data_IF_730843455834
#
_entry.id   IF_730843455834
#
_cell.length_a   1.000
_cell.length_b   1.000
_cell.length_c   1.000
_cell.angle_alpha   90.00
_cell.angle_beta   90.00
_cell.angle_gamma   90.00
#
_symmetry.space_group_name_H-M   'P 1'
#
loop_
_entity.id
_entity.type
_entity.pdbx_description
1 polymer ?
#
# COMPACT_ATOMS: atom_id res chain seq x y z
N UNK A 1 29.15 18.04 45.00
CA UNK A 1 29.62 18.18 43.36
C UNK A 1 30.12 16.54 43.14
N UNK A 2 29.72 15.60 43.24
CA UNK A 2 30.12 14.10 43.04
C UNK A 2 30.20 13.49 41.89
N UNK A 3 30.82 12.89 41.98
CA UNK A 3 31.84 12.51 39.98
C UNK A 3 30.79 11.79 39.58
N UNK A 4 30.57 12.34 38.26
CA UNK A 4 29.85 11.22 37.36
C UNK A 4 30.16 9.99 36.98
N UNK A 5 29.56 8.58 37.47
CA UNK A 5 30.37 7.66 37.62
C UNK A 5 30.04 7.33 35.84
N UNK A 6 31.86 7.64 35.28
CA UNK A 6 31.87 7.25 34.03
C UNK A 6 32.13 5.99 33.70
N UNK A 7 32.21 4.51 34.50
CA UNK A 7 32.50 3.55 34.31
C UNK A 7 31.24 2.38 33.99
N UNK A 8 29.90 2.74 34.31
CA UNK A 8 28.84 2.83 34.31
C UNK A 8 28.43 1.88 32.83
N UNK A 9 28.88 0.51 32.82
CA UNK A 9 28.02 -0.30 31.31
C UNK A 9 27.27 0.56 30.64
N UNK A 10 26.71 0.40 29.62
CA UNK A 10 25.71 0.85 28.98
C UNK A 10 24.77 -0.20 29.15
N UNK A 11 23.08 -0.44 30.03
CA UNK A 11 22.35 -1.57 30.09
C UNK A 11 22.08 -2.25 28.55
N UNK A 12 22.30 -3.18 28.50
CA UNK A 12 22.67 -3.77 27.11
C UNK A 12 20.67 -3.94 26.94
N UNK A 13 20.48 -3.32 26.35
CA UNK A 13 19.03 -3.88 25.67
C UNK A 13 18.77 -5.27 24.98
N UNK A 14 18.23 -6.14 25.67
CA UNK A 14 17.84 -7.68 25.04
C UNK A 14 17.52 -7.76 23.75
N UNK A 15 17.99 -8.01 22.55
CA UNK A 15 17.12 -8.10 20.96
C UNK A 15 15.80 -9.01 21.79
N UNK A 16 14.83 -8.07 21.12
CA UNK A 16 13.44 -9.42 21.45
C UNK A 16 12.85 -9.30 19.55
N UNK A 17 13.65 -11.05 19.54
CA UNK A 17 13.26 -11.82 18.73
C UNK A 17 11.07 -12.19 18.24
N UNK A 18 10.42 -11.88 19.40
CA UNK A 18 9.30 -12.19 19.27
C UNK A 18 8.73 -11.67 18.01
N UNK A 19 8.45 -10.56 17.79
CA UNK A 19 7.93 -9.98 16.75
C UNK A 19 8.44 -10.58 15.17
N UNK A 20 9.41 -10.80 15.65
CA UNK A 20 9.88 -12.13 14.06
C UNK A 20 9.55 -13.43 13.50
N UNK A 21 9.33 -13.90 15.06
CA UNK A 21 9.38 -15.33 15.27
C UNK A 21 7.76 -15.56 15.26
N UNK A 22 6.98 -14.56 15.39
CA UNK A 22 5.52 -14.90 15.90
C UNK A 22 4.92 -15.00 14.08
N UNK A 23 5.28 -13.91 13.26
CA UNK A 23 4.52 -14.69 11.63
C UNK A 23 5.19 -15.74 11.19
N UNK A 24 6.72 -16.08 11.21
CA UNK A 24 7.32 -17.36 10.62
C UNK A 24 6.47 -18.49 11.61
N UNK A 25 5.73 -18.59 13.21
CA UNK A 25 5.36 -19.46 14.06
C UNK A 25 3.77 -20.03 13.54
N UNK A 26 3.30 -18.80 13.52
CA UNK A 26 1.57 -18.99 12.67
C UNK A 26 1.93 -19.38 11.25
N UNK A 27 2.73 -19.24 10.23
CA UNK A 27 2.88 -19.42 9.31
C UNK A 27 3.17 -21.10 8.89
N UNK A 28 4.06 -21.76 10.12
CA UNK A 28 3.89 -22.78 10.21
C UNK A 28 2.62 -23.42 11.07
N UNK A 29 2.35 -23.30 11.68
CA UNK A 29 1.20 -23.84 12.49
C UNK A 29 -0.07 -24.02 11.15
N UNK A 30 -0.39 -22.62 10.56
CA UNK A 30 -1.06 -22.93 9.70
C UNK A 30 -0.81 -23.70 8.34
N UNK A 31 0.24 -24.27 8.58
CA UNK A 31 0.30 -25.32 7.37
C UNK A 31 -0.13 -26.65 7.18
N UNK A 32 -0.10 -27.31 8.39
CA UNK A 32 -1.04 -28.31 8.40
C UNK A 32 -2.56 -27.92 8.67
N UNK A 33 -3.50 -27.06 8.93
CA UNK A 33 -4.67 -26.38 9.03
C UNK A 33 -5.17 -25.99 7.46
N UNK A 34 -4.33 -25.95 6.81
CA UNK A 34 -4.90 -25.45 5.28
C UNK A 34 -4.97 -26.61 4.05
N UNK A 35 -4.01 -28.03 4.88
CA UNK A 35 -3.83 -28.91 3.92
C UNK A 35 -3.48 -29.32 2.76
N UNK A 36 -3.58 -28.12 2.05
CA UNK A 36 -2.73 -28.03 0.91
C UNK A 36 -1.68 -27.21 0.50
N UNK A 37 -0.89 -27.54 -0.23
CA UNK A 37 0.39 -26.90 -0.44
C UNK A 37 0.31 -25.16 -1.29
N UNK A 38 0.01 -25.54 -2.04
CA UNK A 38 -0.81 -24.06 -3.11
C UNK A 38 -1.30 -23.50 -2.63
N UNK A 39 -2.73 -23.42 -1.88
CA UNK A 39 -3.60 -22.87 -1.45
C UNK A 39 -2.34 -22.08 0.30
N UNK A 40 -1.97 -22.72 0.63
CA UNK A 40 -1.33 -22.40 1.88
C UNK A 40 -0.09 -21.31 1.06
N UNK A 41 0.95 -21.48 0.12
CA UNK A 41 1.72 -20.54 -0.35
C UNK A 41 1.26 -19.06 -1.01
N UNK A 42 -0.19 -19.54 -1.53
CA UNK A 42 -0.56 -18.43 -2.05
C UNK A 42 -1.34 -17.17 -0.84
N UNK A 43 -1.72 -18.13 0.19
CA UNK A 43 -2.53 -17.00 1.52
C UNK A 43 -1.15 -16.60 2.42
N UNK A 44 -0.24 -17.19 2.16
CA UNK A 44 0.86 -16.88 3.22
C UNK A 44 1.44 -15.52 2.16
N UNK A 45 1.45 -15.63 0.71
CA UNK A 45 2.14 -14.20 -0.35
C UNK A 45 1.28 -13.25 -0.04
N UNK A 46 0.19 -13.83 -0.12
CA UNK A 46 -1.31 -12.44 -0.25
C UNK A 46 -1.23 -11.79 0.71
N UNK A 47 -0.60 -12.51 2.33
CA UNK A 47 -1.19 -12.01 3.48
C UNK A 47 0.26 -10.93 3.54
N UNK A 48 1.59 -11.71 2.64
CA UNK A 48 2.43 -10.61 3.52
C UNK A 48 2.43 -9.33 2.33
N UNK A 49 2.35 -9.75 1.37
CA UNK A 49 1.95 -8.78 0.21
C UNK A 49 1.12 -7.73 0.59
N UNK A 50 -0.44 -8.58 1.61
CA UNK A 50 -1.51 -7.01 1.80
C UNK A 50 -0.56 -6.58 2.87
N UNK A 51 0.12 -7.36 3.65
CA UNK A 51 0.95 -6.85 5.35
C UNK A 51 2.10 -5.08 4.45
N UNK A 52 2.72 -5.68 3.47
CA UNK A 52 3.84 -4.87 3.00
C UNK A 52 3.11 -3.29 2.22
N UNK A 53 1.85 -3.96 1.70
CA UNK A 53 1.28 -2.65 1.04
C UNK A 53 0.44 -1.71 2.24
N UNK A 54 0.10 -2.20 3.70
CA UNK A 54 -0.46 -1.27 4.43
C UNK A 54 0.67 -0.47 5.21
N UNK A 55 1.97 -1.34 5.71
CA UNK A 55 3.14 -1.04 5.92
C UNK A 55 3.73 0.35 4.93
N UNK A 56 3.77 -0.19 3.70
CA UNK A 56 4.15 0.98 3.11
C UNK A 56 3.11 2.37 2.50
N UNK A 57 1.90 2.09 2.97
CA UNK A 57 1.20 3.43 3.38
C UNK A 57 1.20 3.93 4.61
N UNK A 58 1.61 3.44 5.79
CA UNK A 58 1.37 3.47 7.01
C UNK A 58 2.98 4.39 7.20
N UNK A 59 4.24 4.16 6.80
CA UNK A 59 5.25 4.50 7.05
C UNK A 59 5.14 6.16 5.74
N UNK A 60 4.44 5.48 4.76
CA UNK A 60 4.60 6.86 3.67
C UNK A 60 3.78 7.92 3.94
N UNK A 61 2.56 8.03 5.32
CA UNK A 61 2.15 8.89 6.13
C UNK A 61 3.11 9.50 6.91
N UNK A 62 3.26 8.61 8.26
CA UNK A 62 4.62 8.87 8.91
C UNK A 62 6.04 9.60 8.39
N UNK A 63 6.25 9.63 7.36
CA UNK A 63 7.50 10.45 6.40
C UNK A 63 7.12 11.23 6.11
N UNK A 64 6.38 11.87 5.66
CA UNK A 64 5.18 12.84 5.24
C UNK A 64 5.28 14.21 6.02
N UNK A 65 5.01 13.23 7.20
CA UNK A 65 4.25 13.70 8.50
C UNK A 65 5.63 14.57 9.00
N UNK A 66 6.65 13.64 9.14
CA UNK A 66 7.92 13.73 10.13
C UNK A 66 9.23 15.15 9.50
N UNK A 67 8.71 15.17 8.11
CA UNK A 67 9.54 15.71 7.09
C UNK A 67 8.98 17.15 7.05
N UNK A 68 7.29 17.27 6.76
CA UNK A 68 6.88 18.34 5.94
C UNK A 68 6.15 19.08 6.80
N UNK A 69 5.61 18.62 7.77
CA UNK A 69 4.55 18.75 9.12
C UNK A 69 3.25 19.46 8.71
N UNK A 70 2.86 18.09 7.83
CA UNK A 70 1.21 18.39 6.69
C UNK A 70 1.19 17.01 6.74
N UNK A 71 -0.48 16.63 7.50
CA UNK A 71 -1.29 16.46 6.95
C UNK A 71 -1.96 16.23 5.92
N UNK A 72 -1.80 14.85 5.24
CA UNK A 72 -2.45 14.57 4.33
C UNK A 72 -3.19 13.07 4.48
N UNK A 73 -4.24 13.25 4.89
CA UNK A 73 -5.53 12.56 5.20
C UNK A 73 -5.93 11.40 3.88
N UNK A 74 -5.94 12.71 2.90
CA UNK A 74 -6.25 11.69 0.97
C UNK A 74 -5.29 10.70 0.39
N UNK A 75 -4.29 10.44 1.38
CA UNK A 75 -3.50 9.49 0.33
C UNK A 75 -4.03 8.34 0.31
N UNK A 76 -5.48 7.75 1.29
CA UNK A 76 -5.65 7.11 0.71
C UNK A 76 -6.12 6.64 -0.74
N UNK A 77 -6.97 7.93 -1.17
CA UNK A 77 -7.68 8.18 -2.55
C UNK A 77 -7.17 7.91 -3.39
N UNK A 78 -5.02 8.09 -3.23
CA UNK A 78 -4.16 7.99 -4.54
C UNK A 78 -4.19 5.98 -4.68
N UNK A 79 -4.10 5.39 -3.84
CA UNK A 79 -4.36 3.93 -3.76
C UNK A 79 -5.10 3.18 -4.08
N UNK A 80 -6.59 4.10 -4.23
CA UNK A 80 -7.93 3.57 -4.40
C UNK A 80 -7.10 3.47 -6.13
N UNK A 81 -7.33 5.04 -6.89
CA UNK A 81 -6.87 5.65 -7.82
C UNK A 81 -6.07 4.58 -8.26
N UNK A 82 -4.91 4.14 -8.11
CA UNK A 82 -4.24 3.24 -8.74
C UNK A 82 -4.64 1.54 -8.56
N UNK A 83 -5.53 1.50 -8.15
CA UNK A 83 -6.26 0.01 -8.16
C UNK A 83 -7.14 0.31 -9.37
N UNK A 84 -8.01 1.41 -9.13
CA UNK A 84 -8.96 1.24 -10.48
C UNK A 84 -8.16 1.44 -11.82
N UNK A 85 -7.10 2.38 -11.70
CA UNK A 85 -6.51 2.25 -13.01
C UNK A 85 -5.46 1.03 -13.49
N UNK A 86 -5.28 -0.08 -12.52
CA UNK A 86 -4.75 -1.30 -12.35
C UNK A 86 -6.31 -2.19 -13.61
N UNK A 87 -7.40 -2.11 -12.66
CA UNK A 87 -8.77 -2.66 -13.43
C UNK A 87 -8.78 -2.03 -15.02
N UNK A 88 -8.40 -0.74 -15.22
CA UNK A 88 -8.12 -0.28 -16.58
C UNK A 88 -7.63 -1.17 -17.34
N UNK A 89 -6.07 -1.35 -17.13
CA UNK A 89 -4.84 -1.46 -17.13
C UNK A 89 -5.22 -2.84 -17.99
N UNK A 90 -5.55 -3.91 -16.86
CA UNK A 90 -5.52 -5.13 -17.25
C UNK A 90 -7.15 -5.57 -18.03
N UNK A 91 -8.09 -4.24 -18.52
CA UNK A 91 -9.26 -5.07 -19.16
C UNK A 91 -8.44 -5.27 -20.55
N UNK A 92 -7.68 -4.84 -21.50
CA UNK A 92 -7.42 -4.91 -22.52
C UNK A 92 -6.10 -6.33 -22.91
N UNK A 93 -5.53 -6.55 -21.36
CA UNK A 93 -4.83 -7.82 -21.33
C UNK A 93 -5.17 -9.11 -20.93
N UNK A 94 -6.64 -8.71 -20.77
CA UNK A 94 -7.31 -10.40 -20.01
C UNK A 94 -6.65 -11.73 -20.65
N UNK A 95 -6.74 -11.46 -22.05
CA UNK A 95 -6.28 -12.96 -22.87
C UNK A 95 -4.90 -13.21 -22.75
N UNK A 96 -3.59 -12.14 -22.00
CA UNK A 96 -2.24 -12.48 -21.35
C UNK A 96 -2.47 -12.94 -20.20
N UNK A 97 -3.63 -12.25 -19.23
CA UNK A 97 -3.77 -13.33 -17.88
C UNK A 97 -4.10 -14.57 -17.73
N UNK A 98 -4.94 -14.74 -19.06
CA UNK A 98 -5.57 -16.07 -19.02
C UNK A 98 -4.61 -17.15 -20.23
N UNK A 99 -3.66 -16.68 -20.00
CA UNK A 99 -2.76 -17.74 -20.61
C UNK A 99 -1.75 -18.57 -19.81
N UNK A 100 -1.76 -20.27 -19.83
CA UNK A 100 -1.31 -20.91 -19.07
C UNK A 100 0.03 -20.51 -18.75
N UNK A 101 0.80 -19.53 -19.50
CA UNK A 101 2.12 -18.87 -19.01
C UNK A 101 1.81 -18.24 -18.24
N UNK A 102 2.80 -18.28 -16.99
CA UNK A 102 3.48 -17.37 -15.41
C UNK A 102 4.06 -16.62 -16.20
N UNK A 103 5.49 -16.17 -17.36
CA UNK A 103 5.90 -15.46 -18.17
C UNK A 103 4.83 -14.30 -18.86
N UNK A 104 3.74 -14.66 -19.46
CA UNK A 104 2.36 -13.89 -20.03
C UNK A 104 2.35 -13.45 -18.78
N UNK A 105 1.56 -13.93 -17.99
CA UNK A 105 0.90 -13.24 -16.75
C UNK A 105 2.20 -12.61 -16.00
N UNK A 106 3.23 -12.04 -15.68
CA UNK A 106 3.92 -11.76 -14.94
C UNK A 106 4.05 -10.54 -16.65
N UNK A 107 4.70 -10.44 -17.51
CA UNK A 107 4.75 -9.34 -18.39
C UNK A 107 3.75 -8.74 -18.44
N UNK A 108 2.57 -9.16 -18.32
CA UNK A 108 0.98 -8.02 -18.28
C UNK A 108 0.84 -7.51 -16.94
N UNK A 109 1.67 -7.71 -15.58
CA UNK A 109 1.61 -6.97 -14.90
C UNK A 109 2.85 -5.94 -14.44
N UNK A 110 3.53 -5.86 -15.40
CA UNK A 110 4.54 -4.57 -15.36
C UNK A 110 3.80 -3.68 -16.31
N UNK A 111 3.15 -3.70 -17.12
CA UNK A 111 2.45 -2.18 -18.10
C UNK A 111 1.32 -1.64 -16.47
N UNK A 112 0.88 -2.82 -16.58
CA UNK A 112 -0.46 -2.23 -15.48
C UNK A 112 0.14 -1.70 -13.94
N UNK A 113 1.07 -2.24 -13.75
CA UNK A 113 2.18 -1.21 -12.11
C UNK A 113 2.44 -0.22 -12.96
N UNK A 114 3.02 0.40 -14.05
CA UNK A 114 3.96 1.46 -14.67
C UNK A 114 2.61 2.75 -14.53
N UNK A 115 1.65 1.90 -15.56
CA UNK A 115 0.55 3.22 -15.45
C UNK A 115 -0.44 3.39 -14.63
N UNK A 116 -0.07 2.70 -12.99
CA UNK A 116 -0.93 2.76 -12.14
C UNK A 116 0.19 3.93 -11.47
N UNK A 117 1.37 3.44 -11.47
CA UNK A 117 2.30 4.56 -10.61
C UNK A 117 2.53 5.69 -11.52
N UNK A 118 2.27 6.07 -12.73
CA UNK A 118 2.43 6.83 -13.71
C UNK A 118 1.07 8.13 -13.10
N UNK A 119 0.08 7.61 -13.15
CA UNK A 119 -1.82 8.20 -13.10
C UNK A 119 -1.53 8.57 -11.76
N UNK A 120 -1.14 7.69 -10.86
CA UNK A 120 -0.74 7.94 -9.06
C UNK A 120 -0.24 9.05 -9.32
N UNK A 121 0.89 9.57 -9.73
CA UNK A 121 2.36 10.50 -9.63
C UNK A 121 1.34 11.69 -10.33
N UNK A 122 1.34 11.60 -11.22
CA UNK A 122 0.88 12.63 -12.03
C UNK A 122 -0.93 13.30 -10.91
N UNK A 123 -1.40 12.39 -10.59
CA UNK A 123 -2.66 12.78 -9.39
C UNK A 123 -2.39 13.67 -8.38
N UNK A 124 -0.96 12.99 -7.90
CA UNK A 124 -0.79 13.54 -6.37
C UNK A 124 0.05 14.60 -6.89
N UNK A 125 0.66 15.22 -7.90
CA UNK A 125 1.35 16.16 -8.50
C UNK A 125 0.45 17.51 -8.50
N UNK A 126 -0.52 16.90 -8.97
CA UNK A 126 -1.60 17.94 -9.34
C UNK A 126 -2.47 18.04 -7.94
N UNK A 127 -2.71 17.22 -7.15
CA UNK A 127 -3.32 17.42 -5.69
C UNK A 127 -2.45 18.59 -4.85
N UNK A 128 -0.98 18.05 -5.01
CA UNK A 128 -0.29 19.17 -4.15
C UNK A 128 -0.29 20.47 -4.35
N UNK A 129 0.02 20.26 -6.01
CA UNK A 129 0.06 21.55 -6.81
C UNK A 129 -1.29 22.84 -6.54
N UNK A 130 -1.89 22.38 -6.38
CA UNK A 130 -3.88 22.90 -6.65
C UNK A 130 -4.47 22.71 -4.95
N UNK A 131 -4.54 22.03 -4.41
CA UNK A 131 -4.94 21.59 -3.75
C UNK A 131 -4.02 22.16 -1.50
N UNK A 132 -3.08 21.47 -1.81
CA UNK A 132 -1.70 21.73 -0.59
C UNK A 132 -1.24 22.75 -0.63
N UNK A 133 -0.32 23.05 -1.72
CA UNK A 133 0.27 23.98 -1.99
C UNK A 133 -0.49 25.28 -1.44
N UNK A 134 -1.19 25.79 -1.27
CA UNK A 134 -1.95 27.33 -1.60
C UNK A 134 -2.06 27.14 -0.11
N UNK A 135 -2.61 26.22 0.84
CA UNK A 135 -2.51 25.84 2.33
C UNK A 135 -1.30 25.83 2.99
N UNK A 136 -0.01 25.83 2.66
CA UNK A 136 0.84 25.31 3.54
C UNK A 136 1.02 26.90 4.83
N UNK A 137 1.13 25.47 5.61
CA UNK A 137 1.27 26.71 7.04
C UNK A 137 -0.19 26.76 8.01
N UNK A 138 -1.07 26.24 7.63
CA UNK A 138 -2.62 26.10 8.17
C UNK A 138 -3.07 24.90 8.39
N UNK A 139 -2.15 24.52 9.58
CA UNK A 139 -2.73 22.63 9.24
C UNK A 139 -4.07 22.59 9.49
N UNK A 140 -5.10 23.35 10.24
CA UNK A 140 -6.59 22.73 9.96
C UNK A 140 -6.90 23.24 8.65
N UNK A 141 -7.00 23.78 8.05
CA UNK A 141 -7.14 23.93 6.33
C UNK A 141 -6.34 23.13 5.38
N UNK A 142 -5.04 22.20 5.79
CA UNK A 142 -4.79 21.55 5.53
C UNK A 142 -5.16 20.03 5.46
N UNK A 143 -5.97 19.50 6.69
CA UNK A 143 -6.96 18.81 7.17
C UNK A 143 -8.04 18.67 6.36
N UNK A 144 -8.42 19.77 6.39
CA UNK A 144 -10.30 19.86 5.78
C UNK A 144 -9.54 19.78 3.93
N UNK A 145 -8.49 20.45 3.24
CA UNK A 145 -9.14 20.37 2.00
C UNK A 145 -8.26 18.61 1.45
N UNK A 146 -7.65 18.24 2.83
CA UNK A 146 -7.13 16.81 2.19
C UNK A 146 -7.96 15.83 2.33
N UNK A 147 -9.18 15.96 3.52
CA UNK A 147 -10.39 15.23 3.55
C UNK A 147 -11.38 15.53 2.31
N UNK A 148 -11.46 16.72 2.40
CA UNK A 148 -12.61 17.39 1.25
C UNK A 148 -11.71 16.56 -0.46
N UNK A 149 -10.68 16.70 -0.25
CA UNK A 149 -10.01 16.02 -1.65
C UNK A 149 -10.18 14.10 -1.75
N UNK A 150 -10.25 13.98 -0.95
CA UNK A 150 -10.19 12.23 -0.44
C UNK A 150 -11.65 11.98 -0.72
N UNK A 151 -12.58 12.78 -0.17
CA UNK A 151 -14.15 12.40 -0.19
C UNK A 151 -14.42 12.66 -2.14
N UNK A 152 -14.29 13.56 -2.83
CA UNK A 152 -14.19 13.91 -4.13
C UNK A 152 -13.65 12.86 -5.05
N UNK A 153 -12.55 12.28 -4.55
CA UNK A 153 -11.82 11.65 -5.30
C UNK A 153 -12.81 10.14 -5.31
N UNK A 154 -12.85 9.27 -4.10
CA UNK A 154 -13.62 8.34 -3.85
C UNK A 154 -15.09 8.52 -4.30
N UNK A 155 -15.64 9.37 -4.32
CA UNK A 155 -17.01 9.92 -5.60
C UNK A 155 -17.20 10.23 -6.52
N UNK A 156 -15.73 10.51 -7.35
CA UNK A 156 -15.71 10.32 -8.86
C UNK A 156 -15.29 9.05 -9.28
N UNK A 157 -14.53 8.31 -8.38
CA UNK A 157 -14.41 7.00 -8.58
C UNK A 157 -15.45 5.54 -8.20
N UNK A 158 -16.39 6.18 -7.42
CA UNK A 158 -17.68 5.64 -7.40
C UNK A 158 -18.65 5.71 -8.42
N UNK A 159 -18.65 6.65 -8.68
CA UNK A 159 -19.32 7.82 -9.84
C UNK A 159 -19.09 6.91 -11.27
N UNK A 160 -17.34 6.77 -11.87
CA UNK A 160 -17.16 6.21 -12.50
C UNK A 160 -17.17 4.78 -12.82
N UNK A 161 -16.67 3.79 -11.79
CA UNK A 161 -16.35 3.23 -11.57
C UNK A 161 -18.26 1.51 -10.89
N UNK A 162 -18.97 2.68 -9.94
CA UNK A 162 -20.36 2.40 -9.54
C UNK A 162 -19.42 1.66 -8.14
N UNK A 163 -20.83 0.92 -7.57
CA UNK A 163 -20.50 0.97 -6.22
C UNK A 163 -20.19 -1.07 -6.12
N UNK A 164 -19.84 -1.57 -7.54
CA UNK A 164 -20.04 -3.11 -7.73
C UNK A 164 -18.02 -3.27 -7.21
N UNK A 165 -18.15 -4.26 -6.74
CA UNK A 165 -16.76 -5.00 -6.91
C UNK A 165 -16.42 -4.96 -8.59
N UNK A 166 -15.55 -4.82 -9.07
CA UNK A 166 -14.78 -5.26 -10.25
C UNK A 166 -13.51 -5.81 -10.21
N UNK A 167 -13.38 -7.14 -10.18
CA UNK A 167 -12.36 -8.18 -9.59
C UNK A 167 -11.53 -8.13 -11.36
N UNK A 168 -10.59 -8.39 -10.64
CA UNK A 168 -9.75 -8.13 -12.12
C UNK A 168 -9.28 -10.08 -12.26
N UNK A 169 -9.40 -10.29 -13.36
CA UNK A 169 -9.09 -11.84 -13.75
C UNK A 169 -7.69 -12.31 -13.35
N UNK A 170 -8.34 -13.48 -12.97
CA UNK A 170 -7.32 -14.22 -11.97
C UNK A 170 -6.32 -14.80 -13.09
N UNK A 171 -4.89 -14.54 -12.88
CA UNK A 171 -3.84 -15.33 -13.59
C UNK A 171 -3.79 -16.92 -13.41
N UNK A 172 -4.38 -17.54 -14.93
CA UNK A 172 -4.66 -18.87 -14.72
C UNK A 172 -3.47 -19.58 -14.46
N UNK A 173 -1.98 -19.37 -14.56
CA UNK A 173 -1.39 -19.87 -14.16
C UNK A 173 -0.69 -19.92 -12.48
N UNK A 174 -1.78 -18.93 -11.60
CA UNK A 174 -0.98 -19.10 -10.37
C UNK A 174 -2.35 -20.28 -9.54
#
# INVERSE_FOLDING_TARGET
>A
MSAIDTGAALPQQKTDYIPVLLPLALALVAFPLVGSFSTWTTLTLAGLAMGMMIFAMASGLTLVFGLMDVMNFGHGAFVAVGAYVAVVAFAPMAALMQSPSLAANLLALIPAMLLAMAVAGVAGYAFERLLVRPVYGQHLKQILITMGGLIVIEQLLYATFGPQLNPLPLPSAL
#
